data_IF_807238748493
#
_entry.id   IF_807238748493
#
_cell.length_a   1.000
_cell.length_b   1.000
_cell.length_c   1.000
_cell.angle_alpha   90.00
_cell.angle_beta   90.00
_cell.angle_gamma   90.00
#
_symmetry.space_group_name_H-M   'P 1'
#
loop_
_entity.id
_entity.type
_entity.pdbx_description
1 polymer ?
#
# COMPACT_ATOMS: atom_id res chain seq x y z
N UNK A 1 -25.59 -9.66 -4.03
CA UNK A 1 -25.14 -11.36 -3.58
C UNK A 1 -23.81 -12.40 -3.61
N UNK A 2 -22.88 -12.35 -2.60
CA UNK A 2 -21.34 -12.77 -3.43
C UNK A 2 -21.73 -14.25 -4.21
N UNK A 3 -21.53 -14.30 -5.93
CA UNK A 3 -22.40 -15.49 -6.13
C UNK A 3 -21.11 -17.23 -5.89
N UNK A 4 -19.68 -16.82 -5.18
CA UNK A 4 -18.98 -18.10 -4.92
C UNK A 4 -17.74 -16.86 -4.45
N UNK A 5 -17.22 -18.31 -3.58
CA UNK A 5 -15.97 -17.84 -3.12
C UNK A 5 -14.89 -19.36 -3.48
N UNK A 6 -14.11 -18.48 -3.52
CA UNK A 6 -13.11 -19.59 -3.95
C UNK A 6 -11.61 -19.14 -3.30
N UNK A 7 -11.71 -20.56 -2.68
CA UNK A 7 -10.30 -20.41 -2.07
C UNK A 7 -8.68 -21.27 -2.70
N UNK A 8 -7.74 -20.48 -2.58
CA UNK A 8 -6.30 -21.68 -2.39
C UNK A 8 -5.30 -21.00 -1.40
N UNK A 9 -5.07 -22.26 -0.98
CA UNK A 9 -3.78 -22.10 0.21
C UNK A 9 -1.97 -22.04 -0.62
N UNK A 10 -2.20 -20.95 0.06
CA UNK A 10 -0.08 -20.67 -0.17
C UNK A 10 0.57 -21.21 1.07
N UNK A 11 1.42 -21.30 0.98
CA UNK A 11 2.79 -21.91 1.91
C UNK A 11 3.66 -20.32 2.08
N UNK A 12 3.53 -20.30 3.08
CA UNK A 12 4.57 -18.87 3.85
C UNK A 12 6.02 -19.65 4.31
N UNK A 13 7.14 -19.85 3.48
CA UNK A 13 8.74 -20.52 4.13
C UNK A 13 9.21 -19.39 4.45
N UNK A 14 9.91 -19.57 6.04
CA UNK A 14 10.88 -18.32 6.57
C UNK A 14 12.48 -18.42 5.59
N UNK A 15 12.47 -18.94 4.73
CA UNK A 15 13.21 -18.82 3.80
C UNK A 15 13.17 -17.49 2.72
N UNK A 16 12.12 -17.77 2.84
CA UNK A 16 11.42 -16.67 1.58
C UNK A 16 10.87 -15.07 2.23
N UNK A 17 11.64 -14.89 3.68
CA UNK A 17 10.73 -13.94 4.40
C UNK A 17 11.84 -12.39 3.76
N UNK A 18 11.52 -11.41 2.88
CA UNK A 18 12.42 -10.37 2.58
C UNK A 18 13.09 -9.66 3.85
N UNK A 19 14.45 -9.79 3.67
CA UNK A 19 15.28 -8.91 4.76
C UNK A 19 14.79 -6.92 4.74
N UNK A 20 14.57 -6.36 3.83
CA UNK A 20 13.92 -5.29 3.93
C UNK A 20 12.29 -5.15 4.78
N UNK A 21 11.69 -6.06 5.24
CA UNK A 21 10.75 -5.89 5.80
C UNK A 21 10.79 -6.64 7.36
N UNK A 22 12.15 -6.38 7.57
CA UNK A 22 12.48 -7.13 9.11
C UNK A 22 12.22 -5.55 10.04
N UNK A 23 11.75 -5.96 11.11
CA UNK A 23 11.55 -5.31 12.02
C UNK A 23 12.58 -3.37 12.05
N UNK A 24 13.95 -3.97 12.05
CA UNK A 24 14.56 -3.08 12.14
C UNK A 24 15.01 -2.16 10.87
N UNK A 25 14.62 -2.89 10.07
CA UNK A 25 14.90 -2.40 8.62
C UNK A 25 13.90 -1.36 7.83
N UNK A 26 12.40 -1.73 9.02
CA UNK A 26 11.10 -1.01 8.57
C UNK A 26 10.96 0.22 9.77
N UNK A 27 12.04 0.00 10.76
CA UNK A 27 12.15 1.14 11.55
C UNK A 27 12.07 2.56 11.28
N UNK A 28 13.08 2.84 9.87
CA UNK A 28 13.19 4.56 9.28
C UNK A 28 12.14 4.79 8.82
N UNK A 29 10.81 3.75 8.21
CA UNK A 29 9.80 4.36 7.63
C UNK A 29 8.95 5.02 9.16
N UNK A 30 8.73 4.03 9.77
CA UNK A 30 7.87 4.67 11.37
C UNK A 30 8.58 5.87 12.20
N UNK A 31 10.25 6.08 12.07
CA UNK A 31 10.43 7.14 12.34
C UNK A 31 10.05 8.38 11.41
N UNK A 32 10.68 8.61 10.42
CA UNK A 32 9.92 8.91 9.50
C UNK A 32 8.10 9.82 9.15
N UNK A 33 7.15 8.69 9.55
CA UNK A 33 5.95 9.15 9.81
C UNK A 33 5.94 10.18 10.89
N UNK A 34 6.57 9.40 11.99
CA UNK A 34 5.88 10.21 13.65
C UNK A 34 6.78 11.58 13.67
N UNK A 35 7.38 12.22 12.67
CA UNK A 35 8.01 13.73 12.24
C UNK A 35 7.08 14.19 11.68
N UNK A 36 6.18 13.74 10.74
CA UNK A 36 5.15 14.40 9.98
C UNK A 36 4.01 15.23 10.78
N UNK A 37 3.75 16.38 10.89
CA UNK A 37 2.85 17.14 11.70
C UNK A 37 1.50 16.58 11.60
N UNK A 38 1.25 15.70 10.87
CA UNK A 38 -0.36 15.16 10.44
C UNK A 38 -0.50 14.10 11.16
N UNK A 39 0.92 13.30 11.29
CA UNK A 39 0.73 12.44 12.03
C UNK A 39 -0.13 11.56 13.25
N UNK A 40 -0.59 10.85 13.18
CA UNK A 40 -1.35 10.27 14.60
C UNK A 40 -1.15 8.70 14.27
N UNK A 41 -1.24 7.70 15.24
CA UNK A 41 -1.95 6.80 15.08
C UNK A 41 -3.70 6.38 14.75
N UNK A 42 -3.60 6.11 13.67
CA UNK A 42 -5.05 5.37 13.69
C UNK A 42 -5.90 4.48 14.58
N UNK A 43 -6.98 4.35 14.50
CA UNK A 43 -7.89 3.66 16.03
C UNK A 43 -7.53 1.82 15.17
N UNK A 44 -7.31 1.44 15.87
CA UNK A 44 -7.72 -0.27 16.04
C UNK A 44 -9.14 -0.07 17.09
N UNK A 45 -10.06 -0.50 15.77
CA UNK A 45 -11.68 -0.54 16.42
C UNK A 45 -11.68 -2.05 16.96
N UNK A 46 -12.39 -2.02 18.43
CA UNK A 46 -12.60 -3.20 19.23
C UNK A 46 -13.88 -3.74 18.28
N UNK A 47 -14.44 -4.20 17.99
CA UNK A 47 -15.78 -4.96 17.28
C UNK A 47 -16.59 -5.84 18.04
N UNK A 48 -16.38 -5.74 19.25
CA UNK A 48 -17.00 -6.46 20.69
C UNK A 48 -18.39 -7.18 20.52
N UNK A 49 -19.28 -6.35 19.80
CA UNK A 49 -20.80 -7.00 19.34
C UNK A 49 -20.43 -7.65 17.98
N UNK A 50 -19.90 -7.42 17.10
CA UNK A 50 -19.34 -8.70 16.26
C UNK A 50 -18.91 -9.94 16.80
N UNK A 51 -18.10 -9.84 17.30
CA UNK A 51 -17.14 -10.93 18.05
C UNK A 51 -18.20 -11.61 18.82
N UNK A 52 -19.17 -11.05 19.76
CA UNK A 52 -20.35 -11.72 20.41
C UNK A 52 -21.17 -12.77 18.98
N UNK A 53 -21.25 -12.29 18.04
CA UNK A 53 -22.49 -12.73 17.45
C UNK A 53 -21.88 -13.83 16.32
N UNK A 54 -20.66 -13.82 16.25
CA UNK A 54 -19.44 -14.75 15.45
C UNK A 54 -18.73 -15.80 16.29
N UNK A 55 -19.31 -15.75 17.49
CA UNK A 55 -18.61 -16.60 18.83
C UNK A 55 -17.21 -16.45 19.00
N UNK A 56 -16.53 -15.76 18.62
CA UNK A 56 -14.86 -15.41 18.03
C UNK A 56 -14.54 -14.48 19.73
N UNK A 57 -13.32 -14.86 20.36
CA UNK A 57 -12.99 -14.59 21.81
C UNK A 57 -12.93 -12.63 21.13
N UNK A 58 -11.89 -11.58 19.87
CA UNK A 58 -12.27 -10.88 19.51
C UNK A 58 -12.03 -10.48 18.21
N UNK A 59 -12.58 -8.89 17.58
CA UNK A 59 -12.10 -8.69 16.36
C UNK A 59 -11.89 -7.71 16.46
N UNK A 60 -11.12 -7.19 15.85
CA UNK A 60 -9.75 -5.79 15.84
C UNK A 60 -9.87 -5.28 14.27
N UNK A 61 -10.20 -4.38 14.12
CA UNK A 61 -9.83 -3.77 13.07
C UNK A 61 -9.23 -2.40 12.53
N UNK A 62 -8.00 -2.38 12.42
CA UNK A 62 -6.96 -1.20 12.23
C UNK A 62 -7.70 -0.08 10.61
N UNK A 63 -8.46 0.47 11.27
CA UNK A 63 -8.88 1.95 10.64
C UNK A 63 -8.32 2.59 10.04
N UNK A 64 -7.87 2.98 8.80
CA UNK A 64 -7.05 4.03 8.18
C UNK A 64 -8.06 4.80 7.11
N UNK A 65 -9.44 4.96 7.50
CA UNK A 65 -10.21 5.70 7.13
C UNK A 65 -9.67 7.95 7.80
N UNK A 66 -8.82 7.51 8.60
CA UNK A 66 -8.58 8.66 9.39
C UNK A 66 -7.37 8.94 9.27
N UNK A 67 -6.28 8.14 8.60
CA UNK A 67 -4.81 8.59 7.90
C UNK A 67 -4.71 9.75 7.03
N UNK A 68 -3.96 10.52 7.60
CA UNK A 68 -3.50 11.83 7.14
C UNK A 68 -4.77 12.78 6.92
N UNK A 69 -5.99 12.60 7.07
CA UNK A 69 -7.21 12.92 6.74
C UNK A 69 -7.14 12.82 4.95
N UNK A 70 -6.60 12.02 4.35
CA UNK A 70 -6.65 11.46 3.17
C UNK A 70 -7.58 10.03 2.80
N UNK A 71 -8.60 9.15 4.13
CA UNK A 71 -9.34 8.49 4.07
C UNK A 71 -8.47 6.86 3.48
N UNK A 72 -7.15 7.26 3.85
CA UNK A 72 -6.52 5.83 3.30
C UNK A 72 -5.17 5.52 3.53
N UNK A 73 -5.15 4.33 3.36
CA UNK A 73 -3.14 4.11 4.03
C UNK A 73 -2.48 4.49 3.17
N UNK A 74 -2.68 4.53 1.80
CA UNK A 74 -1.83 4.61 0.89
C UNK A 74 -0.90 5.86 0.43
N UNK A 75 -0.50 6.77 1.43
CA UNK A 75 -0.01 8.33 1.75
C UNK A 75 1.19 7.70 2.66
N UNK A 76 0.94 6.76 3.56
CA UNK A 76 2.42 5.68 4.33
C UNK A 76 3.47 5.45 3.50
N UNK A 77 2.83 4.71 2.35
CA UNK A 77 3.80 4.24 1.29
C UNK A 77 4.29 5.38 0.39
N UNK A 78 3.70 6.42 0.00
CA UNK A 78 4.13 7.39 -1.08
C UNK A 78 4.91 8.09 -0.20
N UNK A 79 4.41 8.71 0.72
CA UNK A 79 5.23 9.55 1.03
C UNK A 79 6.61 9.08 2.08
N UNK A 80 6.65 8.13 2.46
CA UNK A 80 7.96 7.22 2.78
C UNK A 80 9.21 7.51 1.43
N UNK A 81 8.84 6.61 0.43
CA UNK A 81 9.51 6.67 -0.78
C UNK A 81 10.08 7.99 -1.54
N UNK A 82 8.50 9.17 -1.50
CA UNK A 82 9.58 10.60 -1.90
C UNK A 82 10.21 11.13 -1.01
N UNK A 83 10.28 10.96 -0.33
CA UNK A 83 10.99 11.36 1.63
C UNK A 83 12.77 10.73 0.51
N UNK A 84 12.72 9.72 0.37
CA UNK A 84 14.09 8.92 0.34
C UNK A 84 14.44 9.40 -1.33
N UNK A 85 13.44 9.55 -2.26
CA UNK A 85 13.84 10.35 -3.24
C UNK A 85 14.40 11.70 -3.14
N UNK A 86 13.49 12.21 -2.60
CA UNK A 86 13.70 14.01 -1.97
C UNK A 86 14.92 14.19 -1.29
N UNK A 87 15.71 13.34 -0.54
CA UNK A 87 16.94 13.27 0.11
C UNK A 87 17.42 12.70 -0.53
N UNK A 88 18.03 12.70 -1.91
CA UNK A 88 19.04 12.47 -3.24
C UNK A 88 18.60 13.70 -4.03
N UNK A 89 17.37 14.62 -4.09
CA UNK A 89 17.51 15.89 -4.94
C UNK A 89 18.62 16.90 -4.14
N UNK A 90 19.04 17.76 -5.17
CA UNK A 90 19.42 19.50 -4.52
C UNK A 90 18.24 20.48 -4.71
N UNK A 91 17.55 20.26 -5.68
CA UNK A 91 15.88 20.55 -4.97
C UNK A 91 14.65 20.06 -5.08
N UNK A 92 14.60 19.81 -4.13
CA UNK A 92 13.31 18.45 -3.89
C UNK A 92 11.66 19.36 -4.71
N UNK A 93 11.63 20.57 -4.16
CA UNK A 93 10.29 21.53 -4.47
C UNK A 93 10.18 21.51 -5.95
N UNK A 94 11.21 21.25 -6.99
CA UNK A 94 11.14 21.59 -7.77
C UNK A 94 10.99 20.27 -9.17
N UNK A 95 11.04 19.06 -8.02
CA UNK A 95 10.68 17.87 -8.23
C UNK A 95 9.32 17.50 -8.98
N UNK A 96 9.14 16.32 -10.02
CA UNK A 96 7.86 15.84 -10.44
C UNK A 96 7.76 14.53 -10.18
N UNK A 97 6.81 14.17 -9.27
CA UNK A 97 6.63 12.52 -9.05
C UNK A 97 5.22 12.31 -9.78
N UNK A 98 5.21 11.07 -10.94
CA UNK A 98 4.48 10.66 -12.05
C UNK A 98 4.34 9.47 -11.40
N UNK A 99 2.92 8.96 -11.69
CA UNK A 99 2.20 7.64 -11.21
C UNK A 99 0.55 7.53 -12.25
N UNK A 100 0.93 6.25 -12.15
CA UNK A 100 -1.12 5.53 -12.81
C UNK A 100 -1.28 4.76 -11.49
N UNK A 101 -2.82 5.45 -11.46
CA UNK A 101 -3.80 4.83 -10.72
C UNK A 101 -4.69 5.28 -10.66
N UNK A 102 -5.91 3.98 -9.93
CA UNK A 102 -7.09 4.26 -10.12
C UNK A 102 -7.92 5.49 -8.92
N UNK A 103 -6.72 5.55 -7.75
CA UNK A 103 -7.02 6.79 -7.03
C UNK A 103 -6.12 7.11 -5.81
N UNK A 104 -6.47 6.11 -4.53
CA UNK A 104 -5.50 6.45 -3.50
C UNK A 104 -4.23 6.83 -3.76
N UNK A 105 -3.33 5.66 -4.75
CA UNK A 105 -1.64 5.39 -4.30
C UNK A 105 -1.85 7.48 -5.26
N UNK A 106 -2.47 7.71 -5.97
CA UNK A 106 -2.16 9.18 -6.73
C UNK A 106 -2.71 9.94 -5.76
N UNK A 107 -3.87 9.75 -4.91
CA UNK A 107 -4.11 10.68 -3.88
C UNK A 107 -2.71 10.99 -2.84
N UNK A 108 -2.20 9.66 -2.42
CA UNK A 108 -1.12 9.50 -1.75
C UNK A 108 0.39 10.32 -2.28
N UNK A 109 0.65 9.83 -3.44
CA UNK A 109 1.74 10.27 -4.38
C UNK A 109 1.30 12.22 -3.90
N UNK A 110 0.03 12.53 -4.61
CA UNK A 110 0.02 14.24 -5.13
C UNK A 110 0.18 14.92 -3.19
N UNK A 111 -0.12 13.98 -2.20
CA UNK A 111 0.29 14.95 -1.12
C UNK A 111 1.45 14.13 -0.33
N UNK A 112 2.13 13.61 -0.52
CA UNK A 112 3.84 13.85 -0.29
C UNK A 112 4.34 15.15 -1.52
N UNK A 113 4.22 14.74 -2.41
CA UNK A 113 4.88 16.12 -3.65
C UNK A 113 4.20 17.24 -2.79
N UNK A 114 3.13 17.66 -2.49
CA UNK A 114 2.87 19.02 -1.75
C UNK A 114 3.48 19.10 -0.42
N UNK A 115 3.93 18.45 0.48
CA UNK A 115 4.49 18.50 1.32
C UNK A 115 5.96 18.97 1.19
N UNK A 116 6.35 18.59 0.58
CA UNK A 116 7.63 18.99 -0.80
C UNK A 116 7.52 20.65 -1.61
N UNK A 117 6.11 21.08 -1.67
CA UNK A 117 6.26 21.98 -2.73
C UNK A 117 6.69 21.49 -3.84
N UNK A 118 6.60 20.44 -4.00
CA UNK A 118 6.72 19.62 -5.25
C UNK A 118 5.60 19.35 -6.40
N UNK A 119 5.15 18.98 -7.43
CA UNK A 119 4.14 18.60 -8.61
C UNK A 119 4.08 17.24 -8.15
N UNK A 120 2.73 17.01 -8.20
CA UNK A 120 2.48 15.65 -9.22
C UNK A 120 2.00 15.23 -10.37
N UNK A 121 1.69 14.68 -11.27
CA UNK A 121 1.30 14.37 -12.75
C UNK A 121 0.85 12.91 -12.04
N UNK A 122 -0.05 12.33 -12.48
CA UNK A 122 -1.17 11.64 -11.99
C UNK A 122 -1.70 10.67 -13.60
N UNK A 123 -1.84 9.96 -13.83
CA UNK A 123 -2.22 8.97 -15.21
C UNK A 123 -3.55 8.21 -14.54
N UNK A 124 -4.78 8.21 -15.34
CA UNK A 124 -5.90 7.22 -14.86
C UNK A 124 -6.17 6.43 -15.73
N UNK A 125 -6.41 5.05 -15.63
CA UNK A 125 -7.40 4.57 -16.72
C UNK A 125 -8.47 4.72 -16.88
N UNK A 126 -8.56 4.32 -18.32
CA UNK A 126 -10.46 4.32 -19.03
C UNK A 126 -11.21 3.93 -17.91
N UNK A 127 -12.33 4.88 -17.91
CA UNK A 127 -13.51 4.28 -16.86
C UNK A 127 -13.15 4.76 -15.15
N UNK A 128 -12.33 5.34 -14.91
CA UNK A 128 -12.06 6.18 -13.69
C UNK A 128 -13.12 7.39 -13.39
N UNK A 129 -13.29 7.31 -11.91
CA UNK A 129 -14.77 8.09 -11.88
C UNK A 129 -13.67 9.65 -11.81
N UNK A 130 -14.67 10.49 -12.33
CA UNK A 130 -14.28 11.83 -12.47
C UNK A 130 -13.89 12.71 -10.83
N UNK A 131 -15.14 12.24 -9.97
CA UNK A 131 -14.79 12.59 -8.36
C UNK A 131 -13.43 11.80 -8.09
N UNK A 132 -12.97 11.10 -8.18
CA UNK A 132 -11.60 10.54 -7.73
C UNK A 132 -10.56 11.47 -8.51
N UNK A 133 -10.49 11.92 -9.41
CA UNK A 133 -9.59 12.51 -10.40
C UNK A 133 -9.84 13.69 -9.50
N UNK A 134 -10.59 14.54 -9.58
CA UNK A 134 -10.96 15.80 -8.71
C UNK A 134 -10.38 15.97 -7.27
N UNK A 135 -10.42 14.53 -6.72
CA UNK A 135 -10.01 14.32 -5.22
C UNK A 135 -8.51 14.33 -4.95
N UNK A 136 -7.76 13.98 -6.44
CA UNK A 136 -6.02 14.28 -6.82
C UNK A 136 -5.89 15.81 -7.41
N UNK A 137 -6.60 16.43 -7.30
CA UNK A 137 -6.71 18.07 -8.62
C UNK A 137 -6.44 18.85 -7.51
N UNK A 138 -7.44 18.63 -6.67
CA UNK A 138 -7.61 19.60 -5.26
C UNK A 138 -6.42 19.27 -4.22
N UNK A 139 -5.00 18.70 -4.69
CA UNK A 139 -4.09 18.47 -3.71
C UNK A 139 -3.11 18.97 -4.18
N UNK A 140 -2.21 20.36 -3.82
CA UNK A 140 -1.21 20.98 -4.12
C UNK A 140 -1.13 21.15 -5.72
N UNK A 141 0.04 21.16 -5.90
CA UNK A 141 0.06 21.31 -7.68
C UNK A 141 0.23 19.92 -8.50
N UNK A 142 -0.74 19.63 -8.63
CA UNK A 142 -1.21 18.48 -9.20
C UNK A 142 -2.65 18.57 -10.15
N UNK A 143 -1.28 17.57 -11.43
CA UNK A 143 -2.11 17.26 -12.62
C UNK A 143 -2.80 16.08 -12.77
N UNK A 144 -4.03 16.22 -13.61
CA UNK A 144 -4.42 14.50 -13.84
C UNK A 144 -4.96 14.54 -14.62
N UNK A 145 -4.90 13.40 -15.77
CA UNK A 145 -5.12 13.18 -16.70
C UNK A 145 -5.83 11.14 -16.80
N UNK A 146 -7.42 11.41 -17.01
CA UNK A 146 -8.00 10.40 -17.18
C UNK A 146 -8.02 9.74 -18.43
N UNK A 147 -7.10 8.75 -19.37
CA UNK A 147 -6.44 8.44 -19.91
C UNK A 147 -7.33 7.39 -20.86
N UNK A 148 -7.44 6.79 -22.61
CA UNK A 148 -8.20 6.01 -22.78
C UNK A 148 -7.59 4.71 -22.79
N UNK A 149 -6.55 4.85 -21.98
CA UNK A 149 -5.85 3.42 -21.36
C UNK A 149 -6.27 2.56 -20.30
N UNK A 150 -5.98 0.79 -20.38
CA UNK A 150 -6.50 -0.04 -19.34
C UNK A 150 -5.20 0.64 -18.35
N UNK A 151 -5.30 0.25 -17.20
CA UNK A 151 -4.18 -0.14 -16.12
C UNK A 151 -2.98 -0.08 -16.39
N UNK A 152 -3.01 -1.12 -16.85
CA UNK A 152 -1.21 -1.61 -17.17
C UNK A 152 -0.75 -0.99 -18.37
N UNK A 153 -1.50 -0.41 -19.52
CA UNK A 153 -0.77 0.64 -20.07
C UNK A 153 -0.89 1.92 -19.47
N UNK A 154 -1.60 2.37 -18.66
CA UNK A 154 -1.35 3.67 -18.27
C UNK A 154 0.15 3.85 -17.31
N UNK A 155 0.14 2.62 -16.36
CA UNK A 155 1.24 2.62 -15.86
C UNK A 155 2.71 2.39 -16.76
N UNK A 156 2.75 1.85 -18.02
CA UNK A 156 3.61 1.64 -18.63
C UNK A 156 3.74 3.08 -19.54
N UNK A 157 2.69 3.64 -19.83
CA UNK A 157 2.88 5.23 -20.18
C UNK A 157 3.62 6.02 -18.92
N UNK A 158 3.07 5.92 -18.21
CA UNK A 158 3.21 6.70 -16.91
C UNK A 158 5.16 6.69 -16.66
N UNK A 159 5.28 5.27 -16.76
CA UNK A 159 7.25 4.92 -16.82
C UNK A 159 7.84 5.54 -17.90
N UNK A 160 7.36 5.61 -19.04
CA UNK A 160 8.20 6.05 -20.20
C UNK A 160 7.89 7.89 -20.07
N UNK A 161 7.06 8.33 -19.61
CA UNK A 161 6.73 9.82 -19.56
C UNK A 161 7.72 10.58 -18.48
N UNK A 162 7.47 9.76 -17.26
CA UNK A 162 8.30 10.19 -16.52
C UNK A 162 10.71 10.14 -16.63
N UNK A 163 10.33 8.96 -17.69
CA UNK A 163 11.63 8.65 -18.02
C UNK A 163 11.96 9.68 -19.37
N UNK A 164 11.16 9.92 -19.91
CA UNK A 164 11.20 11.19 -21.18
C UNK A 164 11.44 12.41 -20.55
N UNK A 165 10.83 12.95 -19.24
CA UNK A 165 10.97 14.28 -19.09
C UNK A 165 11.85 14.42 -17.67
N UNK A 166 12.86 13.20 -17.54
CA UNK A 166 13.69 13.33 -16.21
C UNK A 166 12.86 13.45 -14.87
N UNK A 167 11.62 12.94 -15.00
CA UNK A 167 10.84 12.93 -14.06
C UNK A 167 10.75 11.83 -12.99
N UNK A 168 10.20 11.41 -11.51
CA UNK A 168 10.31 10.53 -10.83
C UNK A 168 9.11 9.68 -10.59
N UNK A 169 9.11 8.31 -11.61
CA UNK A 169 8.11 7.43 -11.46
C UNK A 169 7.76 6.76 -9.98
N UNK A 170 6.86 6.53 -9.63
CA UNK A 170 6.67 6.55 -8.17
C UNK A 170 5.41 5.46 -8.33
N UNK A 171 5.90 4.24 -8.16
CA UNK A 171 4.43 3.69 -8.44
C UNK A 171 4.28 1.92 -7.69
N UNK A 172 3.25 1.79 -7.00
CA UNK A 172 3.57 0.50 -6.24
C UNK A 172 3.49 -0.40 -6.68
N UNK A 173 3.71 -0.79 -7.91
CA UNK A 173 3.93 -2.56 -8.45
C UNK A 173 5.26 -2.32 -8.78
N UNK A 174 6.06 -3.27 -8.52
CA UNK A 174 7.61 -3.82 -9.03
C UNK A 174 7.65 -4.50 -9.94
N UNK A 175 9.04 -4.57 -10.53
CA UNK A 175 9.35 -5.65 -11.86
C UNK A 175 10.54 -5.58 -11.52
N UNK A 176 11.33 -6.35 -12.73
CA UNK A 176 12.79 -6.93 -12.18
C UNK A 176 13.57 -5.83 -12.28
N UNK A 177 13.35 -4.88 -13.24
CA UNK A 177 14.26 -3.82 -12.55
C UNK A 177 14.05 -2.11 -12.35
N UNK A 178 12.74 -2.49 -11.42
CA UNK A 178 12.03 -1.65 -10.45
C UNK A 178 11.70 -1.91 -9.45
N UNK A 179 12.73 -2.02 -8.46
CA UNK A 179 11.99 -2.50 -7.14
C UNK A 179 12.06 -1.34 -5.84
N UNK A 180 13.23 -0.85 -5.98
CA UNK A 180 13.54 -0.05 -4.96
C UNK A 180 12.30 1.15 -4.06
N UNK A 181 11.68 1.43 -5.15
CA UNK A 181 10.51 2.36 -4.80
C UNK A 181 9.07 1.64 -4.35
N UNK A 182 8.85 0.73 -5.06
CA UNK A 182 8.41 -0.19 -4.92
C UNK A 182 8.25 -0.70 -3.22
N UNK A 183 9.31 -1.30 -3.06
CA UNK A 183 10.07 -1.61 -1.51
C UNK A 183 9.76 -0.89 -0.75
N UNK A 184 10.63 0.71 -0.77
CA UNK A 184 10.22 1.86 -0.16
C UNK A 184 9.03 1.99 0.54
N UNK A 185 8.01 1.54 -0.66
CA UNK A 185 6.53 2.16 -0.42
C UNK A 185 5.68 1.38 0.70
N UNK A 186 6.38 -0.02 0.20
CA UNK A 186 6.02 -1.46 1.06
C UNK A 186 6.60 -1.13 1.93
N UNK A 187 7.79 -0.86 2.76
CA UNK A 187 8.18 -0.37 3.78
C UNK A 187 7.17 0.65 4.82
N UNK A 188 7.08 1.91 4.07
CA UNK A 188 5.95 2.96 4.66
C UNK A 188 4.64 2.02 5.31
N UNK A 189 4.35 1.27 4.59
CA UNK A 189 2.60 0.36 4.72
C UNK A 189 3.32 -0.23 6.45
N UNK A 190 4.03 -0.63 6.44
CA UNK A 190 4.76 -1.30 7.69
C UNK A 190 4.59 -0.53 9.26
N UNK A 191 4.32 0.94 9.47
CA UNK A 191 3.82 1.52 10.08
C UNK A 191 2.02 1.54 10.90
N UNK A 192 1.08 1.38 9.87
CA UNK A 192 0.33 0.63 10.38
C UNK A 192 -0.02 -0.84 10.75
N UNK A 193 1.08 -1.70 10.51
CA UNK A 193 1.17 -3.01 11.13
C UNK A 193 1.86 -3.02 12.18
N UNK A 194 2.43 -2.15 12.35
CA UNK A 194 3.28 -1.92 14.09
C UNK A 194 2.22 -1.40 15.11
N UNK A 195 1.77 -0.07 14.41
CA UNK A 195 0.44 0.18 15.26
C UNK A 195 -0.25 -0.65 15.51
N UNK A 196 -0.84 -1.49 14.22
CA UNK A 196 -1.46 -2.44 15.16
C UNK A 196 -1.55 -3.36 16.31
N UNK A 197 -0.35 -3.69 15.90
CA UNK A 197 0.19 -5.14 17.14
C UNK A 197 0.67 -4.41 18.14
N UNK A 198 0.96 -2.85 18.66
CA UNK A 198 1.49 -2.05 19.50
C UNK A 198 0.11 -2.09 20.57
N UNK A 199 -1.24 -1.55 19.50
CA UNK A 199 -2.17 -1.25 19.91
C UNK A 199 -3.53 -2.69 20.46
N UNK A 200 -3.16 -3.99 19.48
CA UNK A 200 -3.38 -5.28 19.90
C UNK A 200 -2.97 -5.48 21.43
N UNK A 201 -1.23 -5.21 21.86
CA UNK A 201 -0.72 -5.80 23.59
C UNK A 201 -1.73 -4.62 24.28
N UNK A 202 -1.89 -3.43 23.98
CA UNK A 202 -3.11 -2.37 24.64
C UNK A 202 -3.86 -3.22 24.88
N UNK A 203 -4.47 -4.11 24.15
CA UNK A 203 -6.32 -5.31 24.93
C UNK A 203 -5.52 -6.26 24.96
N UNK A 204 -4.75 -6.28 25.57
CA UNK A 204 -4.00 -8.00 26.06
C UNK A 204 -4.08 -8.76 25.30
N UNK A 205 -3.80 -8.79 23.88
CA UNK A 205 -3.64 -9.55 22.79
C UNK A 205 -2.00 -9.74 22.12
N UNK A 206 -1.46 -10.33 22.73
CA UNK A 206 0.19 -9.96 22.34
C UNK A 206 0.09 -11.31 21.21
N UNK A 207 -0.62 -12.09 20.05
CA UNK A 207 -1.02 -12.75 18.82
C UNK A 207 -2.13 -12.46 18.73
N UNK A 208 -2.71 -12.20 17.61
CA UNK A 208 -4.02 -12.81 17.31
C UNK A 208 -3.99 -13.76 16.20
N UNK A 209 -4.99 -15.01 16.58
CA UNK A 209 -5.24 -16.11 15.56
C UNK A 209 -5.42 -16.02 14.06
N UNK A 210 -5.51 -15.25 13.50
CA UNK A 210 -6.03 -14.92 12.06
C UNK A 210 -5.51 -13.56 11.51
N UNK A 211 -5.35 -13.23 10.84
CA UNK A 211 -5.57 -12.05 10.20
C UNK A 211 -5.48 -11.75 8.76
N UNK A 212 -6.51 -10.65 8.61
CA UNK A 212 -7.44 -10.49 7.12
C UNK A 212 -6.69 -9.38 6.49
N UNK A 213 -6.32 -9.38 5.27
CA UNK A 213 -6.22 -8.05 4.41
C UNK A 213 -6.51 -8.71 2.89
N UNK A 214 -7.04 -6.86 2.72
CA UNK A 214 -7.19 -6.76 1.10
C UNK A 214 -6.03 -6.70 0.08
N UNK A 215 -6.12 -7.58 -0.82
CA UNK A 215 -5.04 -7.00 -1.79
C UNK A 215 -6.26 -6.54 -3.40
N UNK A 216 -5.31 -5.40 -4.01
CA UNK A 216 -5.41 -5.27 -5.25
C UNK A 216 -3.95 -5.61 -6.14
N UNK A 217 -3.12 -4.78 -6.01
CA UNK A 217 -1.78 -5.06 -6.63
C UNK A 217 -0.97 -5.83 -5.93
N UNK A 218 -1.14 -6.11 -4.39
CA UNK A 218 -0.32 -7.00 -3.37
C UNK A 218 0.51 -6.22 -2.45
N UNK A 219 1.21 -5.26 -3.15
CA UNK A 219 2.09 -4.57 -2.51
C UNK A 219 1.91 -4.61 -0.53
N UNK A 220 0.84 -3.71 -0.52
CA UNK A 220 -0.11 -3.82 0.98
C UNK A 220 0.06 -5.07 1.43
N UNK A 221 -0.73 -5.96 1.38
CA UNK A 221 -0.61 -7.28 1.43
C UNK A 221 0.86 -7.78 2.05
N UNK A 222 1.26 -8.08 1.28
CA UNK A 222 2.92 -8.27 0.93
C UNK A 222 3.60 -8.03 1.95
N UNK A 223 3.72 -6.43 2.17
CA UNK A 223 4.10 -5.28 2.94
C UNK A 223 3.85 -6.01 4.68
N UNK A 224 2.75 -5.77 4.86
CA UNK A 224 1.85 -6.25 6.40
C UNK A 224 2.64 -7.34 6.94
N UNK A 225 2.08 -8.89 5.33
CA UNK A 225 2.39 -9.97 5.73
C UNK A 225 3.49 -10.55 6.48
N UNK A 226 4.47 -9.93 5.35
CA UNK A 226 6.05 -9.60 5.55
C UNK A 226 6.79 -9.34 7.15
N UNK A 227 6.24 -8.02 7.17
CA UNK A 227 6.66 -7.40 8.70
C UNK A 227 6.03 -8.10 9.74
N UNK A 228 4.60 -8.50 9.73
CA UNK A 228 4.08 -9.50 10.77
C UNK A 228 5.13 -11.09 11.07
N UNK A 229 5.24 -11.25 9.94
CA UNK A 229 6.25 -12.67 9.68
C UNK A 229 8.08 -12.61 10.73
N UNK A 230 8.30 -11.34 10.53
CA UNK A 230 9.25 -10.95 10.94
C UNK A 230 8.75 -10.67 12.13
N UNK A 231 7.55 -10.10 12.88
CA UNK A 231 7.65 -9.43 14.19
C UNK A 231 7.29 -10.76 15.15
N UNK A 232 7.08 -11.63 14.70
CA UNK A 232 6.57 -13.07 15.32
C UNK A 232 7.39 -14.32 15.12
N UNK A 233 8.68 -13.84 14.25
CA UNK A 233 10.02 -15.30 14.30
C UNK A 233 9.32 -16.36 13.13
N UNK A 234 8.91 -15.58 11.78
CA UNK A 234 8.70 -16.65 10.95
C UNK A 234 7.46 -17.20 11.71
N UNK A 235 6.13 -17.28 12.13
CA UNK A 235 5.36 -17.42 12.99
C UNK A 235 4.21 -16.63 12.85
N UNK A 236 3.83 -16.14 12.10
CA UNK A 236 2.60 -15.03 12.15
C UNK A 236 1.37 -15.84 12.10
N UNK A 237 0.25 -14.99 12.35
CA UNK A 237 -1.34 -15.02 12.24
C UNK A 237 -1.49 -16.14 10.98
N UNK A 238 -2.79 -16.70 11.45
CA UNK A 238 -3.48 -17.57 10.21
C UNK A 238 -3.50 -16.44 9.02
N UNK A 239 -3.26 -15.69 7.89
CA UNK A 239 -3.30 -14.82 6.87
C UNK A 239 -4.20 -15.47 5.88
N UNK A 240 -5.31 -14.64 5.78
CA UNK A 240 -6.46 -14.85 4.44
C UNK A 240 -6.04 -13.39 3.76
N UNK A 241 -5.27 -13.68 2.46
CA UNK A 241 -6.07 -12.34 1.61
C UNK A 241 -6.54 -12.39 1.17
N UNK A 242 -7.73 -11.32 0.79
CA UNK A 242 -9.36 -11.43 -0.20
C UNK A 242 -9.10 -10.38 -1.04
N UNK A 243 -9.16 -10.49 -2.33
CA UNK A 243 -9.46 -9.93 -3.53
C UNK A 243 -10.38 -9.59 -4.51
N UNK A 244 -10.63 -8.96 -4.97
CA UNK A 244 -11.80 -8.81 -5.88
C UNK A 244 -12.03 -9.84 -6.98
N UNK A 245 -13.03 -10.50 -7.32
CA UNK A 245 -12.55 -11.94 -8.56
C UNK A 245 -11.81 -11.55 -9.63
N UNK A 246 -12.64 -10.26 -10.23
CA UNK A 246 -11.89 -9.40 -11.68
C UNK A 246 -10.56 -9.30 -11.80
N UNK A 247 -9.92 -8.92 -10.47
CA UNK A 247 -8.49 -8.42 -10.28
C UNK A 247 -7.64 -9.43 -9.49
N UNK A 248 -8.16 -10.85 -9.20
CA UNK A 248 -7.33 -11.48 -8.81
C UNK A 248 -6.16 -12.15 -8.63
N UNK A 249 -4.77 -10.97 -8.83
CA UNK A 249 -3.73 -11.28 -9.00
C UNK A 249 -2.92 -12.36 -8.51
N UNK A 250 -3.26 -12.06 -6.89
CA UNK A 250 -2.55 -13.16 -6.07
C UNK A 250 -3.15 -14.75 -6.06
N UNK A 251 -4.02 -14.31 -6.05
CA UNK A 251 -4.96 -16.08 -6.13
C UNK A 251 -4.33 -16.64 -7.44
N UNK A 252 -4.54 -16.01 -9.03
CA UNK A 252 -4.18 -16.54 -10.16
C UNK A 252 -2.56 -16.66 -10.28
N UNK A 253 -1.53 -15.63 -9.37
CA UNK A 253 -0.65 -16.62 -9.15
C UNK A 253 0.04 -17.51 -8.40
N UNK A 254 -0.56 -17.52 -7.44
CA UNK A 254 -0.69 -19.20 -6.65
C UNK A 254 -1.03 -20.62 -7.29
N UNK A 255 -2.02 -20.58 -8.17
CA UNK A 255 -3.01 -21.31 -8.77
C UNK A 255 -1.87 -21.44 -9.89
N UNK A 256 -1.72 -20.35 -10.47
CA UNK A 256 -0.83 -20.92 -12.12
C UNK A 256 0.82 -21.23 -11.21
N UNK A 257 1.21 -21.28 -10.02
CA UNK A 257 2.39 -21.94 -9.69
C UNK A 257 3.47 -21.04 -9.91
N UNK A 258 3.35 -19.24 -10.37
CA UNK A 258 4.40 -18.55 -11.02
C UNK A 258 5.19 -18.00 -9.33
N UNK A 259 6.25 -17.87 -9.91
CA UNK A 259 7.08 -17.45 -8.93
C UNK A 259 7.10 -15.72 -9.01
N UNK A 260 6.37 -14.95 -9.36
CA UNK A 260 5.79 -13.79 -9.58
C UNK A 260 4.55 -13.62 -10.10
N UNK A 261 3.99 -11.87 -9.66
CA UNK A 261 2.58 -11.60 -10.18
C UNK A 261 2.02 -12.04 -11.25
N UNK A 262 0.83 -12.49 -11.56
CA UNK A 262 0.25 -12.58 -13.04
C UNK A 262 -0.46 -11.33 -12.88
N UNK A 263 -0.05 -11.06 -14.41
CA UNK A 263 -1.43 -9.80 -14.49
C UNK A 263 -2.81 -10.69 -14.86
N UNK A 264 -3.55 -9.71 -14.29
CA UNK A 264 -5.03 -10.43 -14.36
C UNK A 264 -5.65 -9.26 -15.31
N UNK A 265 -5.24 -8.46 -16.15
CA UNK A 265 -5.74 -7.24 -17.12
C UNK A 265 -7.48 -6.68 -15.87
N UNK A 266 -6.67 -5.44 -15.58
CA UNK A 266 -8.01 -4.57 -14.36
C UNK A 266 -8.09 -3.42 -15.70
#
# INVERSE_FOLDING_TARGET
>A
MVKSISIIEGKLSKKCLPDFLAVEATAPARAFHRELPEYSETPLANLKNLAKILGVKGIYVKDESKRFGLNAFKALGASYAISKIAAKEKNPSKAVYVTATDGNHGRGVAWAAMKLGARAEVFMPVGSKECRADAIRGIGDSKVEITDMNYDDAVRFASDYAKKNGYHFVQDTGNANYRDIPNDITQGYTTMAFEAIKQLEGYGVDKPTHMFLQAGVGSMAGGVLGFIAHYYDGNPPVTTVAEPWEVACIYESIKSGCEGPTSVGG
#
